data_IF_566067381751
#
_entry.id   IF_566067381751
#
_cell.length_a   1.000
_cell.length_b   1.000
_cell.length_c   1.000
_cell.angle_alpha   90.00
_cell.angle_beta   90.00
_cell.angle_gamma   90.00
#
_symmetry.space_group_name_H-M   'P 1'
#
loop_
_entity.id
_entity.type
_entity.pdbx_description
1 polymer ?
#
# COMPACT_ATOMS: atom_id res chain seq x y z
N UNK A 1 49.09 -4.55 -18.75
CA UNK A 1 48.67 -3.00 -19.38
C UNK A 1 47.29 -2.61 -18.92
N UNK A 2 46.92 -1.88 -18.14
CA UNK A 2 45.89 -1.82 -17.34
C UNK A 2 44.98 -1.28 -18.51
N UNK A 3 43.84 -1.35 -18.55
CA UNK A 3 42.40 -0.81 -19.58
C UNK A 3 41.86 0.02 -18.08
N UNK A 4 42.29 1.52 -17.46
CA UNK A 4 41.42 2.15 -17.03
C UNK A 4 40.47 2.35 -18.16
N UNK A 5 38.81 2.38 -17.82
CA UNK A 5 37.79 2.58 -17.88
C UNK A 5 37.32 4.31 -16.87
N UNK A 6 37.78 5.36 -17.69
CA UNK A 6 37.35 6.14 -17.15
C UNK A 6 35.61 6.41 -17.54
N UNK A 7 35.28 6.57 -16.71
CA UNK A 7 33.52 6.92 -16.65
C UNK A 7 33.41 8.41 -16.27
N UNK A 8 33.50 9.20 -17.62
CA UNK A 8 33.44 10.62 -17.84
C UNK A 8 31.85 10.77 -17.03
N UNK A 9 31.98 10.78 -16.00
CA UNK A 9 30.61 11.53 -15.21
C UNK A 9 29.99 13.22 -16.30
N UNK A 10 29.30 12.57 -17.07
CA UNK A 10 28.49 13.81 -17.82
C UNK A 10 27.97 14.43 -16.50
N UNK A 11 27.65 15.28 -16.19
CA UNK A 11 27.21 16.42 -15.28
C UNK A 11 26.47 17.25 -16.42
N UNK A 12 25.14 16.60 -16.87
CA UNK A 12 24.07 16.68 -17.19
C UNK A 12 23.25 17.37 -16.06
N UNK A 13 22.96 19.04 -16.03
CA UNK A 13 21.96 19.15 -15.50
C UNK A 13 20.53 18.77 -15.67
N UNK A 14 20.36 17.60 -14.38
CA UNK A 14 19.51 17.07 -13.64
C UNK A 14 18.28 18.23 -14.18
N UNK A 15 17.65 18.00 -14.39
CA UNK A 15 15.80 19.32 -13.69
C UNK A 15 15.96 19.35 -12.74
N UNK A 16 16.09 19.95 -11.93
CA UNK A 16 15.80 19.87 -10.39
C UNK A 16 13.91 19.96 -10.24
N UNK A 17 14.27 18.61 -9.77
CA UNK A 17 12.94 18.20 -9.49
C UNK A 17 12.56 18.66 -8.21
N UNK A 18 11.81 20.36 -8.56
CA UNK A 18 11.29 21.72 -7.83
C UNK A 18 10.67 20.61 -6.23
N UNK A 19 10.49 20.26 -5.38
CA UNK A 19 9.59 20.03 -4.43
C UNK A 19 8.24 20.71 -4.71
N UNK A 20 6.72 20.71 -4.41
CA UNK A 20 5.84 21.28 -4.40
C UNK A 20 5.83 20.81 -2.93
N UNK A 21 5.65 21.99 -1.85
CA UNK A 21 5.60 22.23 -0.69
C UNK A 21 4.07 22.84 -0.14
N UNK A 22 3.62 22.26 0.66
CA UNK A 22 2.66 22.18 1.43
C UNK A 22 1.51 21.09 1.49
N UNK A 23 0.66 21.04 1.98
CA UNK A 23 -0.71 20.48 2.75
C UNK A 23 -1.21 19.96 0.62
N UNK A 24 -2.01 18.84 0.58
CA UNK A 24 -2.66 18.60 -0.32
C UNK A 24 -4.10 18.20 0.31
N UNK A 25 -4.52 19.76 0.31
CA UNK A 25 -5.97 19.78 0.27
C UNK A 25 -6.59 20.22 -1.41
N UNK A 26 -7.15 19.42 -2.20
CA UNK A 26 -7.64 19.77 -3.28
C UNK A 26 -9.22 20.22 -3.01
N UNK A 27 -9.84 20.96 -4.35
CA UNK A 27 -10.66 21.24 -4.47
C UNK A 27 -11.85 19.91 -4.07
N UNK A 28 -12.93 20.18 -3.37
CA UNK A 28 -13.61 18.73 -2.57
C UNK A 28 -13.64 17.72 -1.88
N UNK A 29 -12.29 18.06 -1.47
CA UNK A 29 -11.50 16.54 -0.67
C UNK A 29 -12.54 16.69 0.41
N UNK A 30 -12.55 15.78 0.99
CA UNK A 30 -13.39 14.64 1.66
C UNK A 30 -12.40 14.61 3.34
N UNK A 31 -12.17 15.67 3.92
CA UNK A 31 -11.17 15.50 5.29
C UNK A 31 -11.87 15.08 6.10
N UNK A 32 -12.60 14.61 6.41
CA UNK A 32 -13.26 12.98 7.48
C UNK A 32 -12.64 12.66 7.50
N UNK A 33 -12.24 11.87 8.74
CA UNK A 33 -12.02 10.36 9.22
C UNK A 33 -12.64 8.89 9.61
N UNK A 34 -12.90 7.94 9.26
CA UNK A 34 -11.66 7.23 8.35
C UNK A 34 -11.89 7.50 6.82
N UNK A 35 -11.14 7.25 6.22
CA UNK A 35 -11.20 7.14 4.54
C UNK A 35 -10.35 6.50 3.76
N UNK A 36 -9.42 6.14 4.66
CA UNK A 36 -8.80 4.84 3.62
C UNK A 36 -9.60 3.38 3.55
N UNK A 37 -10.16 2.71 4.37
CA UNK A 37 -10.69 1.24 3.79
C UNK A 37 -12.32 1.46 3.80
N UNK A 38 -12.81 2.48 4.52
CA UNK A 38 -14.10 3.05 4.25
C UNK A 38 -14.50 4.43 4.94
N UNK A 39 -15.64 5.23 4.69
CA UNK A 39 -16.08 6.36 4.93
C UNK A 39 -16.98 6.20 6.37
N UNK A 40 -17.01 6.76 7.34
CA UNK A 40 -17.69 6.93 8.35
C UNK A 40 -19.26 6.11 8.08
N UNK A 41 -19.80 7.06 7.18
CA UNK A 41 -20.82 6.59 6.40
C UNK A 41 -21.40 5.27 6.50
N UNK A 42 -20.28 4.75 6.02
CA UNK A 42 -20.41 3.04 5.41
C UNK A 42 -20.17 2.02 6.87
N UNK A 43 -19.72 2.78 7.93
CA UNK A 43 -19.64 2.00 9.31
C UNK A 43 -20.57 0.87 9.24
N UNK A 44 -21.41 1.39 9.50
CA UNK A 44 -22.85 0.37 9.81
C UNK A 44 -23.27 -0.64 9.01
N UNK A 45 -22.93 -0.17 7.88
CA UNK A 45 -23.51 -1.04 6.88
C UNK A 45 -22.07 -2.46 6.98
N UNK A 46 -21.16 -1.81 7.27
CA UNK A 46 -19.80 -2.51 7.49
C UNK A 46 -20.26 -3.61 8.68
N UNK A 47 -20.37 -3.03 9.77
CA UNK A 47 -20.81 -4.04 10.80
C UNK A 47 -22.15 -4.81 10.74
N UNK A 48 -23.17 -4.41 10.04
CA UNK A 48 -24.13 -5.39 9.84
C UNK A 48 -23.97 -6.50 8.65
N UNK A 49 -22.93 -6.03 7.90
CA UNK A 49 -22.53 -7.39 7.37
C UNK A 49 -21.73 -8.46 7.90
N UNK A 50 -21.31 -8.14 9.00
CA UNK A 50 -20.68 -9.43 9.64
C UNK A 50 -21.55 -10.39 10.13
N UNK A 51 -22.46 -10.05 10.37
CA UNK A 51 -23.77 -11.31 10.33
C UNK A 51 -23.90 -12.62 9.62
N UNK A 52 -23.25 -12.19 8.60
CA UNK A 52 -23.06 -13.12 7.43
C UNK A 52 -21.72 -14.46 7.89
N UNK A 53 -22.19 -15.54 7.66
CA UNK A 53 -21.28 -16.55 8.78
C UNK A 53 -19.63 -16.71 8.03
N UNK A 54 -19.36 -16.41 6.92
CA UNK A 54 -18.04 -16.05 6.16
C UNK A 54 -17.40 -14.71 6.56
N UNK A 55 -17.95 -13.84 6.93
CA UNK A 55 -17.44 -12.27 7.26
C UNK A 55 -17.34 -12.48 9.05
N UNK A 56 -18.22 -13.28 9.27
CA UNK A 56 -18.38 -13.69 11.20
C UNK A 56 -17.02 -14.29 11.45
N UNK A 57 -16.65 -15.16 10.74
CA UNK A 57 -15.86 -16.44 10.80
C UNK A 57 -14.34 -15.65 10.76
N UNK A 58 -14.28 -14.78 9.57
CA UNK A 58 -12.81 -14.17 8.98
C UNK A 58 -12.66 -12.70 10.00
N UNK A 59 -14.17 -12.35 10.88
CA UNK A 59 -13.05 -10.98 11.93
C UNK A 59 -13.12 -11.44 12.80
N UNK A 60 -13.40 -12.78 13.24
CA UNK A 60 -13.49 -13.99 14.38
C UNK A 60 -12.02 -14.19 14.27
N UNK A 61 -11.50 -14.58 13.35
CA UNK A 61 -10.09 -15.06 12.99
C UNK A 61 -9.04 -13.66 13.62
N UNK A 62 -9.49 -12.59 12.68
CA UNK A 62 -8.81 -10.75 12.86
C UNK A 62 -8.63 -10.72 14.15
N UNK A 63 -9.92 -10.81 15.09
CA UNK A 63 -10.34 -10.21 16.69
C UNK A 63 -9.48 -11.22 17.19
N UNK A 64 -9.23 -12.90 17.36
CA UNK A 64 -8.73 -13.23 17.85
C UNK A 64 -6.55 -13.05 17.92
N UNK A 65 -6.33 -12.73 16.66
CA UNK A 65 -5.18 -12.64 16.33
C UNK A 65 -4.55 -11.25 17.44
N UNK A 66 -5.21 -10.26 17.18
CA UNK A 66 -5.12 -8.98 18.43
C UNK A 66 -5.94 -8.81 19.54
N UNK A 67 -6.03 -10.10 19.68
CA UNK A 67 -6.40 -10.50 21.38
C UNK A 67 -4.12 -10.56 22.13
N UNK A 68 -3.79 -11.16 21.12
CA UNK A 68 -2.42 -11.61 21.51
C UNK A 68 -0.94 -9.95 21.10
N UNK A 69 -0.23 -10.42 21.83
CA UNK A 69 0.53 -9.32 22.52
C UNK A 69 1.17 -8.34 20.84
N UNK A 70 1.47 -7.45 20.67
CA UNK A 70 1.89 -7.06 19.16
C UNK A 70 3.35 -7.80 19.09
N UNK A 71 3.77 -8.34 17.78
CA UNK A 71 5.10 -8.51 17.48
C UNK A 71 6.39 -7.36 17.92
N UNK A 72 7.28 -7.70 18.25
CA UNK A 72 8.27 -7.05 19.28
C UNK A 72 8.91 -6.86 18.29
N UNK A 73 9.81 -7.66 16.82
CA UNK A 73 10.78 -7.36 16.02
C UNK A 73 10.43 -6.19 15.50
N UNK A 74 11.31 -4.74 15.30
CA UNK A 74 11.22 -3.97 14.54
C UNK A 74 12.31 -3.38 13.58
N UNK A 75 13.32 -4.51 13.17
CA UNK A 75 14.54 -4.84 12.60
C UNK A 75 14.31 -5.54 11.48
N UNK A 76 13.59 -6.94 11.47
CA UNK A 76 13.57 -7.06 10.10
C UNK A 76 12.38 -6.47 9.47
N UNK A 77 13.03 -7.68 8.09
CA UNK A 77 10.98 -6.78 6.91
C UNK A 77 10.73 -7.94 7.24
N UNK A 78 10.26 -9.02 8.27
CA UNK A 78 9.06 -9.60 8.26
C UNK A 78 8.92 -9.40 9.66
N UNK A 79 9.24 -9.16 10.46
CA UNK A 79 8.93 -8.11 11.72
C UNK A 79 7.98 -6.98 11.93
N UNK A 80 8.45 -6.03 11.02
CA UNK A 80 7.96 -4.55 10.59
C UNK A 80 6.39 -4.61 9.96
N UNK A 81 6.66 -5.88 9.36
CA UNK A 81 5.38 -5.93 8.27
C UNK A 81 4.19 -6.78 9.53
N UNK A 82 4.82 -7.53 9.89
CA UNK A 82 3.77 -8.28 11.69
C UNK A 82 3.25 -7.13 12.32
N UNK A 83 4.25 -6.30 12.75
CA UNK A 83 3.82 -5.18 13.55
C UNK A 83 2.92 -4.04 12.40
N UNK A 84 2.80 -3.73 11.58
CA UNK A 84 2.39 -2.63 10.51
C UNK A 84 0.69 -3.88 10.44
N UNK A 85 0.70 -4.42 10.01
CA UNK A 85 -0.33 -5.51 10.01
C UNK A 85 -1.10 -5.71 11.58
N UNK A 86 -0.89 -5.89 12.33
CA UNK A 86 -1.07 -5.95 13.70
C UNK A 86 -2.01 -5.04 14.02
N UNK A 87 -1.56 -3.60 13.78
CA UNK A 87 -1.29 -2.07 14.20
C UNK A 87 -3.23 -1.61 13.29
N UNK A 88 -2.89 -2.50 11.83
CA UNK A 88 -3.90 -2.09 11.06
C UNK A 88 -4.66 -3.12 11.79
N UNK A 89 -5.11 -3.83 12.12
CA UNK A 89 -5.74 -5.28 12.40
C UNK A 89 -6.97 -4.30 13.56
N UNK A 90 -5.82 -4.54 14.49
CA UNK A 90 -6.39 -3.50 15.91
C UNK A 90 -6.95 -2.12 16.14
N UNK A 91 -6.29 -1.73 15.17
CA UNK A 91 -7.33 -0.08 15.11
C UNK A 91 -8.72 -0.36 13.91
N UNK A 92 -8.52 -1.60 12.90
CA UNK A 92 -10.03 -1.70 12.49
C UNK A 92 -10.85 -2.51 13.29
N UNK A 93 -10.79 -3.13 14.29
CA UNK A 93 -11.29 -3.79 15.56
C UNK A 93 -11.94 -2.70 16.17
N UNK A 94 -10.91 -1.96 16.58
CA UNK A 94 -11.27 -0.89 17.45
C UNK A 94 -12.08 0.00 17.34
N UNK A 95 -12.05 0.36 15.32
CA UNK A 95 -13.28 1.32 15.03
C UNK A 95 -14.71 0.46 14.60
N UNK A 96 -14.94 -0.89 14.49
CA UNK A 96 -16.25 -1.97 14.79
C UNK A 96 -16.62 -1.69 16.25
N UNK A 97 -15.72 -1.31 16.43
CA UNK A 97 -16.65 -1.30 18.39
C UNK A 97 -17.01 -2.84 18.71
N UNK A 98 -17.11 -3.95 17.92
CA UNK A 98 -17.80 -5.13 18.49
C UNK A 98 -16.27 -6.12 18.48
N UNK A 99 -16.82 -7.07 19.43
CA UNK A 99 -16.20 -8.30 19.33
C UNK A 99 -17.03 -9.81 19.35
N UNK A 100 -16.37 -10.65 19.09
CA UNK A 100 -17.21 -12.27 19.08
C UNK A 100 -18.34 -12.73 19.86
N UNK A 101 -19.42 -12.91 19.69
CA UNK A 101 -20.01 -13.82 21.09
C UNK A 101 -20.54 -14.91 20.69
N UNK A 102 -19.67 -15.91 20.51
CA UNK A 102 -20.70 -16.88 20.09
C UNK A 102 -20.62 -17.14 18.86
N UNK A 103 -21.70 -17.26 18.01
CA UNK A 103 -22.92 -17.10 16.64
C UNK A 103 -22.89 -15.58 16.12
N UNK A 104 -22.84 -14.49 17.15
CA UNK A 104 -23.32 -13.32 17.31
C UNK A 104 -21.82 -12.58 17.51
N UNK A 105 -22.65 -10.97 17.44
CA UNK A 105 -21.63 -9.81 17.95
C UNK A 105 -21.77 -9.16 19.06
N UNK A 106 -21.38 -8.47 19.70
CA UNK A 106 -21.57 -7.66 21.33
C UNK A 106 -20.82 -6.73 20.92
N UNK A 107 -21.36 -5.44 21.32
CA UNK A 107 -20.16 -4.40 22.23
C UNK A 107 -18.75 -4.83 22.94
N UNK A 108 -17.72 -4.24 22.11
CA UNK A 108 -16.09 -4.08 22.89
C UNK A 108 -16.59 -3.29 24.37
N UNK A 109 -16.14 -4.01 25.30
CA UNK A 109 -16.07 -3.55 26.53
C UNK A 109 -15.23 -2.16 26.64
N UNK A 110 -14.84 -1.12 27.42
CA UNK A 110 -14.20 0.19 26.65
C UNK A 110 -12.90 0.05 27.58
N UNK A 111 -12.18 -1.20 28.79
CA UNK A 111 -11.23 -1.34 28.38
C UNK A 111 -10.39 -1.89 27.78
N UNK A 112 -11.21 -2.97 26.77
CA UNK A 112 -10.37 -3.65 25.70
C UNK A 112 -10.25 -2.80 24.64
N UNK A 113 -11.18 -1.79 24.47
CA UNK A 113 -10.81 -0.73 23.51
C UNK A 113 -9.57 0.53 23.77
N UNK A 114 -9.61 0.33 25.15
CA UNK A 114 -8.45 1.70 25.46
C UNK A 114 -7.03 0.69 25.40
N UNK A 115 -6.90 -0.40 25.83
CA UNK A 115 -5.61 -1.49 25.54
C UNK A 115 -5.17 -1.25 23.62
N UNK A 116 -6.50 -1.71 23.20
CA UNK A 116 -6.10 -2.02 21.81
C UNK A 116 -5.47 -0.47 21.27
N UNK A 117 -6.39 0.81 21.17
CA UNK A 117 -6.09 2.06 21.03
C UNK A 117 -4.31 2.21 21.62
N UNK A 118 -4.14 1.86 23.04
CA UNK A 118 -2.81 2.03 23.71
C UNK A 118 -1.88 1.38 22.50
N UNK A 119 -1.94 -0.05 22.32
CA UNK A 119 -1.50 -0.66 21.82
C UNK A 119 -0.67 -0.27 20.25
N UNK A 120 -2.06 0.17 19.58
CA UNK A 120 -1.66 0.50 17.99
C UNK A 120 -1.29 2.58 18.27
N UNK A 121 -1.46 2.39 19.16
CA UNK A 121 -0.67 4.26 19.34
C UNK A 121 1.06 3.86 19.57
N UNK A 122 1.16 2.72 20.85
CA UNK A 122 3.20 2.48 21.02
C UNK A 122 3.50 1.87 19.79
N UNK A 123 2.60 1.16 18.63
CA UNK A 123 3.38 0.80 17.39
C UNK A 123 3.68 2.32 16.14
N UNK A 124 2.31 2.61 16.68
CA UNK A 124 3.11 3.94 15.17
C UNK A 124 3.82 5.02 16.24
N UNK A 125 4.12 4.85 17.16
CA UNK A 125 4.89 5.74 18.02
C UNK A 125 6.17 5.50 17.68
N UNK A 126 6.62 4.13 17.86
CA UNK A 126 7.93 3.21 17.95
C UNK A 126 8.04 2.75 16.11
N UNK A 127 7.05 3.09 15.61
CA UNK A 127 7.69 2.56 13.72
C UNK A 127 9.10 2.98 13.72
N UNK A 128 9.62 1.83 12.63
CA UNK A 128 10.89 2.02 12.30
C UNK A 128 10.83 2.99 10.88
N UNK A 129 11.03 4.11 11.27
CA UNK A 129 11.02 5.28 9.52
C UNK A 129 11.84 5.18 8.54
N UNK A 130 13.12 4.00 8.88
CA UNK A 130 14.42 4.23 7.95
C UNK A 130 13.80 3.64 7.25
N UNK A 131 14.29 4.09 5.58
CA UNK A 131 14.15 3.22 4.43
C UNK A 131 15.62 3.21 3.68
N UNK A 132 15.89 1.97 3.38
CA UNK A 132 17.39 1.94 2.45
C UNK A 132 17.23 2.65 1.05
N UNK A 133 18.62 3.30 0.85
CA UNK A 133 18.93 4.11 0.11
C UNK A 133 18.65 2.86 -1.38
N UNK A 134 18.30 3.91 -2.67
CA UNK A 134 18.07 2.94 -3.86
C UNK A 134 19.29 1.88 -4.37
N UNK A 135 20.46 2.40 -4.19
CA UNK A 135 21.73 1.68 -4.29
C UNK A 135 22.42 1.72 -3.20
N UNK A 136 23.14 0.86 -2.85
CA UNK A 136 23.93 0.58 -1.68
C UNK A 136 25.56 0.07 -2.32
N UNK A 137 26.21 1.04 -1.90
CA UNK A 137 28.00 0.79 -2.36
C UNK A 137 28.87 0.27 -1.52
N UNK A 138 29.06 -1.19 -1.69
CA UNK A 138 30.73 -1.60 -0.39
C UNK A 138 31.74 -1.78 -1.20
N UNK A 139 32.60 -1.13 -0.44
CA UNK A 139 33.84 -0.52 -0.53
C UNK A 139 35.08 -1.78 -0.22
N UNK A 140 35.21 -2.96 -0.56
CA UNK A 140 36.45 -3.72 0.03
C UNK A 140 37.65 -3.56 -0.52
N UNK A 141 38.77 -3.17 0.78
CA UNK A 141 40.02 -3.30 0.46
C UNK A 141 40.77 -4.55 0.07
N UNK A 142 40.96 -5.14 -0.27
CA UNK A 142 42.02 -6.16 -0.21
C UNK A 142 43.36 -6.16 -0.78
N UNK A 143 44.66 -5.67 -0.18
CA UNK A 143 45.57 -4.97 -0.99
C UNK A 143 45.57 -3.93 -1.71
N UNK A 144 46.23 -3.76 -2.72
CA UNK A 144 46.29 -2.03 -3.21
C UNK A 144 45.50 -1.42 -4.36
N UNK A 145 44.44 -1.68 -4.39
CA UNK A 145 43.32 -1.53 -5.31
C UNK A 145 41.93 -2.10 -4.83
N UNK A 146 41.05 -0.99 -4.46
CA UNK A 146 39.86 -1.52 -4.16
C UNK A 146 38.94 -1.82 -4.86
N UNK A 147 37.84 -2.89 -4.33
CA UNK A 147 37.15 -3.62 -5.18
C UNK A 147 35.62 -2.74 -4.88
N UNK A 148 34.83 -2.51 -5.16
CA UNK A 148 33.59 -2.15 -5.59
C UNK A 148 32.27 -3.19 -5.41
N UNK A 149 31.21 -3.05 -4.71
CA UNK A 149 30.26 -4.23 -4.96
C UNK A 149 28.98 -2.95 -5.04
N UNK A 150 27.73 -3.55 -5.56
CA UNK A 150 26.51 -2.62 -5.97
C UNK A 150 25.78 -3.46 -5.73
N UNK A 151 24.77 -2.95 -4.31
CA UNK A 151 23.48 -3.80 -4.20
C UNK A 151 22.05 -3.00 -4.58
N UNK A 152 21.31 -3.90 -5.38
CA UNK A 152 19.67 -2.94 -5.77
C UNK A 152 19.07 -3.10 -4.03
N UNK A 153 19.45 -2.29 -3.17
CA UNK A 153 18.70 -2.20 -1.83
C UNK A 153 16.98 -1.73 -1.96
N UNK A 154 16.78 -1.13 -3.30
CA UNK A 154 15.21 -0.40 -3.27
C UNK A 154 14.46 -1.88 -3.61
N UNK A 155 14.97 -3.59 -3.59
CA UNK A 155 14.14 -4.40 -3.25
C UNK A 155 13.34 -4.68 -2.31
N UNK A 156 13.71 -4.14 -1.10
CA UNK A 156 13.32 -3.47 -0.10
C UNK A 156 12.28 -2.86 0.02
N UNK A 157 11.90 -1.79 -0.83
CA UNK A 157 10.66 -0.87 -0.17
C UNK A 157 9.63 -1.77 -0.80
N UNK A 158 9.21 -2.48 -1.26
CA UNK A 158 8.39 -3.61 -1.62
C UNK A 158 7.82 -3.69 0.13
N UNK A 159 8.10 -4.11 0.58
CA UNK A 159 8.53 -4.27 2.09
C UNK A 159 8.03 -3.43 2.56
N UNK A 160 8.81 -2.01 2.78
CA UNK A 160 8.64 -1.12 3.48
C UNK A 160 7.05 -0.20 2.93
N UNK A 161 6.78 -0.28 1.78
CA UNK A 161 5.34 0.09 1.05
C UNK A 161 4.39 -0.52 1.95
N UNK A 162 4.31 -1.54 2.21
CA UNK A 162 3.54 -2.53 2.64
C UNK A 162 3.35 -2.02 4.17
N UNK A 163 4.37 -1.72 4.87
CA UNK A 163 4.55 -1.23 6.33
C UNK A 163 4.09 -0.01 6.54
N UNK A 164 4.44 0.72 5.31
CA UNK A 164 3.67 2.40 5.49
C UNK A 164 2.36 2.63 5.50
N UNK A 165 1.58 1.33 4.30
CA UNK A 165 0.46 1.56 3.70
C UNK A 165 -0.78 1.14 5.22
N UNK A 166 -0.12 -0.19 6.03
CA UNK A 166 -0.54 -0.27 7.17
C UNK A 166 -1.04 0.35 7.90
N UNK A 167 0.36 0.98 8.45
CA UNK A 167 -0.05 1.96 9.19
C UNK A 167 -0.59 3.26 9.39
N UNK A 168 -0.72 3.87 7.98
CA UNK A 168 -1.13 4.78 7.30
C UNK A 168 -2.96 4.82 7.52
N UNK A 169 -3.25 3.22 7.34
CA UNK A 169 -4.40 2.52 7.55
C UNK A 169 -4.72 3.16 9.27
N UNK A 170 -3.84 2.05 10.18
CA UNK A 170 -3.68 1.96 11.85
C UNK A 170 -4.22 3.52 11.83
N UNK A 171 -3.47 4.72 11.35
CA UNK A 171 -3.87 5.50 12.47
C UNK A 171 -4.85 6.60 11.75
N UNK A 172 -5.55 6.21 10.39
CA UNK A 172 -6.55 6.72 9.56
C UNK A 172 -8.40 6.05 10.70
N UNK A 173 -8.00 4.83 10.94
CA UNK A 173 -9.30 4.46 11.51
C UNK A 173 -9.14 4.55 13.11
N UNK A 174 -8.04 4.50 13.34
CA UNK A 174 -8.15 5.37 14.75
C UNK A 174 -8.70 6.70 14.95
N UNK A 175 -8.49 7.84 13.95
CA UNK A 175 -8.45 9.17 13.11
C UNK A 175 -10.66 8.71 13.67
N UNK A 176 -10.79 7.63 12.88
CA UNK A 176 -12.03 7.66 12.65
C UNK A 176 -12.73 7.16 13.87
N UNK A 177 -12.49 6.03 14.64
CA UNK A 177 -12.80 5.84 16.06
C UNK A 177 -12.94 6.68 17.53
N UNK A 178 -12.01 7.31 16.80
CA UNK A 178 -12.75 9.16 17.91
C UNK A 178 -11.62 9.73 18.60
N UNK A 179 -10.07 8.74 18.09
CA UNK A 179 -9.18 9.58 18.91
C UNK A 179 -8.66 10.49 17.99
N UNK A 180 -8.33 11.66 18.98
CA UNK A 180 -8.04 13.47 18.44
C UNK A 180 -6.81 13.46 17.61
N UNK A 181 -6.92 14.41 16.84
CA UNK A 181 -5.27 14.61 16.27
C UNK A 181 -4.25 14.69 17.22
N UNK A 182 -4.34 15.67 18.59
CA UNK A 182 -3.66 15.99 19.23
C UNK A 182 -2.89 14.42 20.11
N UNK A 183 -3.56 13.81 20.58
CA UNK A 183 -3.29 12.01 20.98
C UNK A 183 -3.18 11.27 20.08
N UNK A 184 -2.96 11.91 18.84
CA UNK A 184 -2.32 10.74 17.79
C UNK A 184 -0.90 11.87 17.03
N UNK A 185 -0.48 12.70 17.83
CA UNK A 185 0.34 13.81 17.31
C UNK A 185 1.70 12.96 17.06
N UNK A 186 2.45 12.54 18.43
CA UNK A 186 3.47 11.63 17.79
C UNK A 186 3.21 10.45 17.01
N UNK A 187 2.67 9.64 16.63
CA UNK A 187 1.89 8.67 15.71
C UNK A 187 1.80 9.04 14.20
N UNK A 188 1.92 10.61 13.82
CA UNK A 188 1.46 11.78 13.04
C UNK A 188 3.02 11.79 12.28
N UNK A 189 3.67 12.12 13.15
CA UNK A 189 4.86 12.69 13.01
C UNK A 189 5.55 11.43 12.56
N UNK A 190 5.31 10.41 13.21
CA UNK A 190 6.57 9.01 12.38
C UNK A 190 6.10 8.58 11.46
N UNK A 191 4.78 8.53 10.79
CA UNK A 191 3.99 8.43 9.44
C UNK A 191 4.89 9.51 8.36
N UNK A 192 4.62 10.68 8.64
CA UNK A 192 5.24 11.87 8.35
C UNK A 192 6.78 12.00 7.98
N UNK A 193 7.42 11.35 8.67
CA UNK A 193 8.84 10.88 8.41
C UNK A 193 9.03 9.69 7.96
N UNK A 194 7.98 8.45 8.03
CA UNK A 194 8.51 7.46 6.77
C UNK A 194 7.92 7.53 5.43
N UNK A 195 7.01 8.04 5.72
CA UNK A 195 6.61 8.76 3.73
C UNK A 195 7.76 9.72 3.35
N UNK A 196 8.47 11.09 4.30
CA UNK A 196 9.21 11.94 3.66
C UNK A 196 10.78 10.93 3.34
N UNK A 197 11.12 9.99 4.46
CA UNK A 197 12.35 9.14 3.82
C UNK A 197 12.26 8.12 2.77
N UNK A 198 10.89 7.66 2.32
CA UNK A 198 10.41 7.35 1.43
C UNK A 198 10.60 7.74 0.39
N UNK A 199 10.16 8.99 0.18
CA UNK A 199 9.88 10.00 -1.05
C UNK A 199 11.44 10.36 -1.35
N UNK A 200 12.17 10.69 -0.52
CA UNK A 200 13.48 11.00 -0.66
C UNK A 200 14.81 9.84 -0.63
N UNK A 201 14.47 8.63 -0.74
CA UNK A 201 15.17 7.67 -1.56
C UNK A 201 14.75 7.30 -3.09
N UNK A 202 13.23 7.58 -2.63
CA UNK A 202 12.80 7.41 -4.58
C UNK A 202 13.12 8.28 -5.33
N UNK A 203 13.73 9.18 -4.89
CA UNK A 203 14.03 10.55 -5.64
C UNK A 203 14.98 11.06 -5.73
N UNK A 204 15.99 10.33 -4.73
CA UNK A 204 17.13 10.67 -4.87
C UNK A 204 17.93 9.82 -6.29
N UNK A 205 18.52 10.34 -7.18
CA UNK A 205 19.42 9.80 -8.32
C UNK A 205 20.92 8.91 -7.36
N UNK A 206 20.95 8.19 -8.15
CA UNK A 206 22.60 7.68 -8.07
C UNK A 206 23.28 7.46 -9.54
N UNK A 207 24.03 7.93 -8.98
CA UNK A 207 24.96 8.51 -10.93
C UNK A 207 24.64 9.14 -11.71
N UNK A 208 23.06 10.04 -11.80
CA UNK A 208 22.68 10.26 -12.97
C UNK A 208 21.49 9.46 -12.50
N UNK A 209 20.65 8.15 -12.04
CA UNK A 209 19.79 7.29 -12.75
C UNK A 209 18.60 7.56 -11.61
N UNK A 210 17.69 7.67 -11.70
CA UNK A 210 16.49 7.42 -10.18
C UNK A 210 15.46 6.69 -10.71
N UNK A 211 15.27 5.90 -9.61
CA UNK A 211 13.75 5.05 -9.38
C UNK A 211 13.07 4.80 -10.40
N UNK A 212 12.67 6.25 -10.47
CA UNK A 212 11.16 6.46 -11.10
C UNK A 212 11.59 6.14 -12.63
N UNK A 213 12.95 6.27 -13.32
CA UNK A 213 13.47 6.29 -14.26
C UNK A 213 13.65 4.77 -14.83
N UNK A 214 14.52 4.14 -13.74
CA UNK A 214 15.08 2.80 -14.58
C UNK A 214 13.61 1.49 -13.75
N UNK A 215 12.96 1.69 -13.30
CA UNK A 215 12.11 0.51 -12.77
C UNK A 215 10.34 1.06 -13.59
N UNK A 216 10.06 0.36 -14.18
CA UNK A 216 8.93 0.24 -14.90
C UNK A 216 7.79 -1.02 -14.43
N UNK A 217 7.92 -1.61 -13.32
CA UNK A 217 7.49 -2.53 -12.77
C UNK A 217 6.73 -2.39 -11.41
N UNK A 218 6.14 -3.88 -10.75
CA UNK A 218 5.66 -3.95 -9.48
C UNK A 218 6.27 -2.85 -8.57
N UNK A 219 7.39 -2.65 -8.45
CA UNK A 219 7.56 -2.18 -7.10
C UNK A 219 7.36 -0.85 -7.51
N UNK A 220 7.61 0.00 -8.29
CA UNK A 220 7.13 1.54 -8.67
C UNK A 220 5.95 1.67 -8.48
N UNK A 221 4.61 0.63 -8.49
CA UNK A 221 3.38 0.72 -8.00
C UNK A 221 3.30 0.94 -7.01
N UNK A 222 3.57 -0.47 -6.34
CA UNK A 222 3.94 -0.35 -4.38
C UNK A 222 4.15 1.19 -4.08
N UNK A 223 5.53 1.42 -4.48
CA UNK A 223 6.22 2.90 -4.10
C UNK A 223 5.23 3.90 -4.27
N UNK A 224 4.97 3.85 -5.16
CA UNK A 224 4.14 5.16 -5.56
C UNK A 224 3.09 5.11 -5.10
N UNK A 225 2.46 4.22 -5.04
CA UNK A 225 0.99 3.81 -4.05
C UNK A 225 0.73 4.04 -2.64
N UNK A 226 1.95 3.58 -1.87
CA UNK A 226 2.22 4.01 -0.47
C UNK A 226 2.75 5.41 -0.17
N UNK A 227 3.17 5.88 -1.33
CA UNK A 227 3.93 7.72 -1.13
C UNK A 227 1.77 8.32 -1.06
N UNK A 228 1.17 8.06 -2.32
CA UNK A 228 -0.37 7.98 -2.83
C UNK A 228 -1.01 8.49 -1.41
N UNK A 229 -1.19 7.08 -0.62
CA UNK A 229 -1.69 6.57 0.52
C UNK A 229 -1.26 7.88 1.74
N UNK A 230 -0.20 8.00 1.60
CA UNK A 230 0.32 8.66 2.73
C UNK A 230 -0.15 10.58 2.50
N UNK A 231 -0.01 10.63 1.10
CA UNK A 231 -0.90 11.65 0.43
C UNK A 231 -2.48 12.39 1.02
N UNK A 232 -3.33 11.12 0.99
CA UNK A 232 -4.26 10.79 1.47
C UNK A 232 -4.59 11.15 2.69
N UNK A 233 -4.11 10.56 3.63
CA UNK A 233 -3.98 10.24 5.01
C UNK A 233 -3.60 11.44 5.90
N UNK A 234 -2.22 12.11 5.63
CA UNK A 234 -1.70 13.01 6.32
C UNK A 234 -1.92 14.02 5.51
N UNK A 235 -3.19 14.13 4.81
CA UNK A 235 -3.34 15.20 3.44
C UNK A 235 -3.01 16.91 3.93
N UNK A 236 -3.22 16.99 5.53
CA UNK A 236 -3.61 18.33 5.76
C UNK A 236 -1.79 18.74 7.14
N UNK A 237 -0.68 18.03 6.82
CA UNK A 237 0.43 17.83 7.90
C UNK A 237 1.40 18.61 7.02
N UNK A 238 1.92 19.49 7.55
CA UNK A 238 2.92 20.44 6.79
C UNK A 238 4.19 20.23 7.37
N UNK A 239 5.62 20.65 7.39
CA UNK A 239 6.96 20.04 7.35
C UNK A 239 7.46 21.00 6.85
N UNK A 240 8.71 21.56 7.91
CA UNK A 240 9.96 22.09 7.09
C UNK A 240 10.91 21.38 6.18
N UNK A 241 10.72 20.14 6.68
CA UNK A 241 11.55 19.47 5.39
C UNK A 241 10.72 19.03 4.21
N UNK A 242 11.27 19.50 3.16
CA UNK A 242 11.15 19.13 2.09
C UNK A 242 10.61 17.80 1.15
N UNK A 243 11.20 16.86 1.56
CA UNK A 243 10.80 15.43 1.78
C UNK A 243 9.51 15.22 2.24
N UNK A 244 8.99 15.93 3.25
CA UNK A 244 7.84 15.82 4.25
C UNK A 244 7.08 15.84 3.51
N UNK A 245 6.37 16.30 2.07
CA UNK A 245 4.98 17.33 2.04
C UNK A 245 4.05 16.70 1.15
N UNK A 246 2.99 16.13 1.74
CA UNK A 246 1.70 15.28 0.93
C UNK A 246 1.40 15.38 -0.28
N UNK A 247 1.54 17.49 -0.33
CA UNK A 247 1.82 17.52 -1.97
C UNK A 247 2.54 17.03 -2.71
N UNK A 248 3.90 16.98 -2.38
CA UNK A 248 4.88 16.13 -3.34
C UNK A 248 4.52 14.49 -3.40
N UNK A 249 3.72 13.78 -2.33
CA UNK A 249 3.94 12.74 -2.22
C UNK A 249 2.76 12.37 -3.15
N UNK A 250 1.23 12.78 -3.54
CA UNK A 250 0.31 13.30 -4.32
C UNK A 250 0.94 13.01 -5.99
N UNK A 251 1.50 13.79 -5.79
CA UNK A 251 2.37 14.20 -7.24
C UNK A 251 3.19 13.54 -7.61
N UNK A 252 3.81 12.82 -6.83
CA UNK A 252 4.69 11.59 -7.46
C UNK A 252 3.97 9.91 -7.77
N UNK A 253 3.07 9.80 -6.16
CA UNK A 253 2.02 9.00 -6.59
C UNK A 253 1.28 8.50 -7.38
N UNK A 254 0.56 9.47 -8.19
CA UNK A 254 -0.39 8.97 -9.19
C UNK A 254 0.15 9.39 -10.10
N UNK A 255 1.06 10.16 -10.65
CA UNK A 255 2.15 10.44 -11.65
C UNK A 255 2.57 9.20 -12.01
N UNK A 256 3.54 8.21 -11.16
CA UNK A 256 3.77 7.42 -11.38
C UNK A 256 3.43 5.56 -11.76
N UNK A 257 1.93 6.12 -10.91
CA UNK A 257 0.90 5.02 -10.99
C UNK A 257 0.23 5.05 -12.44
N UNK A 258 0.02 5.98 -12.80
CA UNK A 258 -0.34 6.70 -14.25
C UNK A 258 0.33 6.32 -15.69
N UNK A 259 1.68 6.29 -14.79
CA UNK A 259 2.61 6.13 -16.02
C UNK A 259 3.06 4.62 -16.26
N UNK A 260 3.34 4.30 -15.15
CA UNK A 260 3.76 2.64 -15.27
C UNK A 260 2.90 1.95 -16.16
N UNK A 261 1.73 2.31 -15.57
CA UNK A 261 0.80 1.60 -16.35
C UNK A 261 0.07 1.62 -17.68
N UNK A 262 0.19 3.10 -17.62
CA UNK A 262 -0.89 2.98 -18.80
C UNK A 262 0.35 4.38 -20.19
N UNK A 263 1.24 4.21 -20.10
CA UNK A 263 1.67 5.61 -20.85
C UNK A 263 3.53 5.50 -20.87
N UNK A 264 4.49 5.12 -20.35
CA UNK A 264 5.83 4.26 -20.39
C UNK A 264 5.57 3.90 -21.61
N UNK A 265 6.83 3.91 -22.49
CA UNK A 265 7.54 2.87 -23.32
C UNK A 265 7.26 1.13 -22.85
N UNK A 266 7.49 1.49 -21.44
CA UNK A 266 7.85 0.13 -20.83
C UNK A 266 6.35 -0.24 -19.92
N UNK A 267 5.57 0.22 -20.18
CA UNK A 267 4.13 0.07 -19.62
C UNK A 267 3.57 -1.22 -19.32
N UNK A 268 2.96 -1.23 -18.14
CA UNK A 268 2.56 -2.54 -17.68
C UNK A 268 1.50 -3.26 -18.27
N UNK A 269 0.39 -2.26 -18.92
CA UNK A 269 -0.96 -2.28 -19.52
C UNK A 269 -1.16 -1.61 -20.81
N UNK A 270 -2.32 -2.19 -21.19
CA UNK A 270 -2.86 -0.79 -22.62
C UNK A 270 -4.11 -0.27 -21.64
N UNK A 271 -3.94 0.99 -22.11
CA UNK A 271 -5.32 2.03 -21.83
C UNK A 271 -6.19 1.85 -22.57
N UNK A 272 -6.78 1.35 -23.78
CA UNK A 272 -7.54 1.36 -24.65
C UNK A 272 -7.89 -0.09 -25.47
N UNK A 273 -7.54 -1.22 -24.97
CA UNK A 273 -8.35 -2.08 -25.97
C UNK A 273 -7.98 -3.60 -25.37
N UNK A 274 -6.82 -3.62 -24.98
CA UNK A 274 -6.25 -5.08 -24.34
C UNK A 274 -5.97 -4.61 -23.06
N UNK A 275 -6.51 -4.66 -21.72
CA UNK A 275 -6.01 -5.13 -20.82
C UNK A 275 -5.36 -6.35 -20.10
N UNK A 276 -3.74 -6.19 -19.40
CA UNK A 276 -3.40 -7.46 -19.24
C UNK A 276 -2.36 -6.82 -18.23
N UNK A 277 -1.13 -7.45 -17.96
CA UNK A 277 -0.14 -7.24 -17.05
C UNK A 277 0.60 -8.19 -17.65
N UNK A 278 1.93 -7.16 -17.51
CA UNK A 278 2.92 -7.35 -18.48
C UNK A 278 3.98 -8.41 -17.48
N UNK A 279 4.51 -8.47 -16.19
CA UNK A 279 4.73 -9.27 -15.16
C UNK A 279 3.83 -11.06 -14.88
N UNK A 280 2.65 -10.73 -15.58
CA UNK A 280 2.08 -11.47 -15.42
C UNK A 280 0.73 -11.62 -14.29
N UNK A 281 -0.19 -12.59 -13.90
CA UNK A 281 -1.31 -12.59 -12.77
C UNK A 281 -1.16 -12.00 -11.71
N UNK A 282 0.22 -13.23 -11.16
CA UNK A 282 0.42 -13.24 -10.06
C UNK A 282 0.95 -11.82 -9.56
N UNK A 283 2.68 -11.11 -10.63
CA UNK A 283 2.91 -9.59 -9.93
C UNK A 283 1.29 -8.57 -10.12
N UNK A 284 0.48 -8.74 -11.34
CA UNK A 284 -0.55 -7.87 -10.89
C UNK A 284 -1.02 -7.80 -9.53
N UNK A 285 -1.67 -9.30 -9.24
CA UNK A 285 -1.83 -8.88 -7.72
C UNK A 285 -1.33 -8.52 -6.57
N UNK A 286 0.30 -8.82 -7.00
CA UNK A 286 0.99 -8.64 -5.89
C UNK A 286 1.34 -6.78 -5.81
N UNK A 287 1.33 -5.92 -7.17
CA UNK A 287 1.10 -4.62 -7.27
C UNK A 287 -0.17 -4.36 -6.69
N UNK A 288 -1.63 -4.72 -6.90
CA UNK A 288 -2.64 -4.70 -6.27
C UNK A 288 -2.56 -4.65 -5.12
N UNK A 289 -1.80 -5.23 -4.41
CA UNK A 289 -1.97 -5.19 -3.01
C UNK A 289 -1.96 -3.85 -2.02
N UNK A 290 -0.71 -3.22 -2.81
CA UNK A 290 -0.90 -2.04 -2.37
C UNK A 290 -1.61 -1.05 -3.21
N UNK A 291 -2.02 -0.44 -4.39
CA UNK A 291 -2.80 -0.48 -5.33
C UNK A 291 -4.32 -0.28 -4.85
N UNK A 292 -5.08 -1.11 -4.53
CA UNK A 292 -6.33 -1.39 -4.38
C UNK A 292 -6.84 -0.39 -3.08
N UNK A 293 -5.79 -0.31 -1.77
CA UNK A 293 -6.00 0.21 -0.52
C UNK A 293 -5.71 1.99 -1.29
N UNK A 294 -5.11 1.91 -1.91
CA UNK A 294 -4.56 3.66 -2.51
C UNK A 294 -5.97 3.88 -3.19
N UNK A 295 -6.20 3.06 -4.32
CA UNK A 295 -7.53 3.65 -5.27
C UNK A 295 -8.72 3.84 -4.40
N UNK A 296 -8.98 2.53 -3.44
CA UNK A 296 -10.28 2.73 -2.66
C UNK A 296 -10.50 4.13 -1.87
N UNK A 297 -8.82 4.60 -0.92
CA UNK A 297 -8.38 5.81 -0.15
C UNK A 297 -9.04 7.62 -1.34
N UNK A 298 -8.90 7.31 -3.06
CA UNK A 298 -8.63 7.90 -2.97
C UNK A 298 -10.34 8.18 -3.51
N UNK A 299 -11.00 7.59 -3.67
CA UNK A 299 -12.50 7.14 -4.01
C UNK A 299 -13.24 7.56 -2.78
N UNK A 300 -12.98 7.84 -1.33
CA UNK A 300 -13.36 8.27 -0.27
C UNK A 300 -13.11 9.47 -0.08
N UNK A 301 -11.54 9.95 -0.61
CA UNK A 301 -11.15 11.26 -0.59
C UNK A 301 -11.48 12.51 -1.02
N UNK A 302 -11.60 12.11 -2.44
CA UNK A 302 -12.10 12.97 -3.90
C UNK A 302 -13.57 11.89 -4.59
N UNK A 303 -13.97 12.82 -4.99
CA UNK A 303 -14.86 12.61 -6.07
C UNK A 303 -14.46 12.11 -7.06
N UNK A 304 -15.14 11.43 -8.36
CA UNK A 304 -15.08 11.52 -9.75
C UNK A 304 -14.34 12.74 -10.32
N UNK A 305 -13.54 12.82 -11.46
CA UNK A 305 -12.75 13.88 -11.29
C UNK A 305 -11.61 13.71 -12.15
N UNK A 306 -10.77 14.94 -12.60
CA UNK A 306 -9.55 14.69 -13.15
C UNK A 306 -8.54 16.04 -11.93
N UNK A 307 -7.61 15.78 -11.48
CA UNK A 307 -6.51 17.36 -11.51
C UNK A 307 -5.43 16.79 -12.10
N UNK A 308 -4.76 17.81 -12.11
CA UNK A 308 -3.00 18.25 -12.24
C UNK A 308 -2.31 17.55 -11.23
N UNK A 309 -1.46 16.62 -11.74
CA UNK A 309 -0.27 15.81 -11.17
C UNK A 309 0.99 16.34 -11.80
N UNK A 310 2.08 17.02 -11.16
CA UNK A 310 3.41 17.34 -11.82
C UNK A 310 4.84 16.20 -11.18
N UNK A 311 5.08 15.46 -11.65
CA UNK A 311 6.31 14.59 -11.74
C UNK A 311 7.33 14.74 -12.77
N UNK A 312 8.78 14.78 -12.65
CA UNK A 312 9.87 15.00 -13.06
C UNK A 312 9.72 15.94 -14.41
N UNK A 313 9.14 17.25 -14.17
CA UNK A 313 9.03 18.84 -15.04
C UNK A 313 7.46 18.53 -15.83
N UNK A 314 6.59 17.41 -15.80
CA UNK A 314 5.78 17.31 -16.61
C UNK A 314 4.71 17.00 -15.87
N UNK A 315 3.64 17.74 -15.96
CA UNK A 315 2.11 18.23 -15.26
C UNK A 315 1.31 17.40 -16.35
N UNK A 316 0.44 16.45 -15.60
CA UNK A 316 -0.87 16.01 -16.29
C UNK A 316 -2.00 15.67 -15.42
N UNK A 317 -3.07 16.14 -16.23
CA UNK A 317 -4.14 15.79 -15.83
C UNK A 317 -4.71 14.18 -16.18
N UNK A 318 -4.87 13.96 -14.52
CA UNK A 318 -5.08 12.19 -14.21
C UNK A 318 -5.94 12.19 -13.56
N UNK A 319 -7.24 11.06 -13.72
CA UNK A 319 -8.37 11.02 -13.64
C UNK A 319 -8.17 10.40 -11.82
N UNK A 320 -9.18 10.43 -10.95
CA UNK A 320 -8.89 9.37 -9.89
C UNK A 320 -9.34 8.10 -10.28
N UNK A 321 -8.63 7.54 -9.54
CA UNK A 321 -8.41 5.79 -10.57
C UNK A 321 -9.06 4.81 -9.61
N UNK A 322 -10.07 5.49 -8.59
CA UNK A 322 -10.80 4.62 -8.14
C UNK A 322 -12.59 4.55 -9.29
N UNK A 323 -12.46 5.61 -9.74
CA UNK A 323 -13.52 5.89 -11.05
C UNK A 323 -12.79 5.50 -12.13
N UNK A 324 -11.57 5.75 -12.45
CA UNK A 324 -11.12 5.51 -14.20
C UNK A 324 -11.47 4.26 -14.67
N UNK A 325 -12.08 4.00 -15.93
CA UNK A 325 -12.47 2.73 -16.36
C UNK A 325 -11.14 2.26 -16.82
N UNK A 326 -9.97 2.80 -17.52
CA UNK A 326 -9.14 1.56 -17.42
C UNK A 326 -8.59 0.40 -16.51
N UNK A 327 -8.95 0.99 -15.38
CA UNK A 327 -8.84 -0.22 -14.00
C UNK A 327 -9.77 -1.24 -14.14
N UNK A 328 -10.98 -1.10 -14.61
CA UNK A 328 -12.52 -1.89 -15.08
C UNK A 328 -11.88 -2.84 -16.18
N UNK A 329 -10.67 -2.07 -17.26
CA UNK A 329 -10.24 -3.35 -17.75
C UNK A 329 -8.96 -4.03 -17.19
N UNK A 330 -8.41 -3.73 -16.41
CA UNK A 330 -7.48 -4.56 -15.59
C UNK A 330 -8.13 -5.80 -14.50
N UNK A 331 -9.39 -4.99 -14.31
CA UNK A 331 -10.31 -6.20 -13.20
C UNK A 331 -10.64 -7.34 -13.76
N UNK A 332 -11.53 -6.59 -15.09
CA UNK A 332 -12.02 -7.93 -16.46
C UNK A 332 -10.93 -8.56 -16.30
N UNK A 333 -9.62 -7.98 -17.42
CA UNK A 333 -8.82 -8.95 -17.79
C UNK A 333 -8.31 -10.34 -16.42
N UNK A 334 -8.18 -9.74 -15.18
CA UNK A 334 -7.54 -10.80 -14.04
C UNK A 334 -9.13 -11.31 -13.67
N UNK A 335 -10.47 -11.05 -13.73
CA UNK A 335 -11.13 -11.95 -13.36
C UNK A 335 -11.83 -13.03 -14.36
N UNK A 336 -11.19 -12.32 -15.89
CA UNK A 336 -11.63 -13.50 -17.19
C UNK A 336 -10.34 -14.43 -17.44
N UNK A 337 -9.52 -14.66 -16.89
CA UNK A 337 -8.47 -15.51 -17.25
C UNK A 337 -8.28 -16.79 -16.13
N UNK A 338 -9.12 -16.37 -15.04
CA UNK A 338 -9.04 -17.40 -13.91
C UNK A 338 -9.56 -18.83 -14.44
N UNK A 339 -8.83 -19.92 -13.63
CA UNK A 339 -8.89 -21.11 -13.90
C UNK A 339 -11.09 -21.35 -13.55
N UNK A 340 -11.20 -22.83 -13.20
CA UNK A 340 -12.69 -23.02 -12.69
C UNK A 340 -12.75 -23.12 -11.72
N UNK A 341 -11.60 -23.10 -10.67
CA UNK A 341 -11.73 -22.85 -9.29
C UNK A 341 -11.54 -21.37 -8.88
N UNK A 342 -10.89 -20.37 -9.71
CA UNK A 342 -11.03 -19.05 -8.84
C UNK A 342 -9.71 -18.55 -8.94
N UNK A 343 -8.78 -19.98 -9.18
CA UNK A 343 -7.31 -19.46 -9.12
C UNK A 343 -6.48 -18.15 -10.24
N UNK A 344 -5.92 -17.79 -10.05
CA UNK A 344 -4.92 -17.33 -11.41
C UNK A 344 -4.03 -18.21 -12.23
N UNK A 345 -4.05 -18.31 -13.27
CA UNK A 345 -3.13 -19.24 -14.29
C UNK A 345 -1.66 -18.96 -13.68
N UNK A 346 -0.85 -20.15 -13.65
CA UNK A 346 0.65 -19.90 -12.87
C UNK A 346 1.41 -19.64 -14.31
N UNK A 347 1.40 -18.42 -15.03
CA UNK A 347 1.46 -17.99 -16.21
C UNK A 347 2.60 -16.65 -15.96
N UNK A 348 4.14 -16.72 -16.82
CA UNK A 348 5.35 -16.13 -16.04
C UNK A 348 5.43 -16.31 -14.70
N UNK A 349 6.39 -15.70 -13.93
CA UNK A 349 6.70 -15.86 -12.24
C UNK A 349 5.15 -15.35 -11.82
N UNK A 350 4.35 -16.85 -11.81
CA UNK A 350 3.02 -17.08 -10.77
C UNK A 350 3.02 -18.14 -10.19
N UNK A 351 2.41 -17.86 -8.73
CA UNK A 351 2.13 -19.22 -8.29
C UNK A 351 0.93 -20.03 -8.83
N UNK A 352 1.38 -21.86 -8.23
CA UNK A 352 -0.27 -22.38 -9.27
C UNK A 352 -1.29 -22.28 -7.73
N UNK A 353 -1.50 -21.90 -6.70
CA UNK A 353 -2.35 -21.34 -5.90
C UNK A 353 -2.53 -20.39 -5.50
N UNK A 354 -3.06 -19.36 -6.19
CA UNK A 354 -2.89 -18.09 -6.08
C UNK A 354 -4.35 -17.60 -6.38
N UNK A 355 -5.30 -16.72 -5.73
CA UNK A 355 -6.96 -16.01 -5.86
C UNK A 355 -6.40 -14.48 -5.80
N UNK A 356 -7.25 -13.61 -6.44
CA UNK A 356 -7.60 -12.67 -6.23
C UNK A 356 -8.78 -12.04 -5.52
N UNK A 357 -9.03 -12.39 -4.12
CA UNK A 357 -10.14 -11.90 -3.79
C UNK A 357 -10.29 -10.22 -3.29
N UNK A 358 -8.45 -10.12 -3.28
CA UNK A 358 -8.62 -8.37 -3.00
C UNK A 358 -9.25 -7.42 -3.67
N UNK A 359 -10.08 -7.66 -5.10
CA UNK A 359 -10.42 -7.10 -5.83
C UNK A 359 -12.35 -6.61 -5.49
N UNK A 360 -12.58 -7.26 -4.24
CA UNK A 360 -13.62 -6.80 -3.52
C UNK A 360 -13.55 -4.97 -2.95
N UNK A 361 -12.31 -5.09 -2.70
CA UNK A 361 -11.70 -3.23 -2.45
C UNK A 361 -12.62 -2.24 -3.56
N UNK A 362 -12.51 -3.11 -4.74
CA UNK A 362 -13.35 -2.11 -6.22
C UNK A 362 -14.66 -1.49 -5.68
N UNK A 363 -15.38 -2.20 -5.09
CA UNK A 363 -16.63 -1.60 -4.71
C UNK A 363 -17.45 -2.22 -5.93
N UNK A 364 -16.60 -3.25 -6.93
CA UNK A 364 -17.78 -3.33 -7.84
C UNK A 364 -18.32 -5.26 -7.58
N UNK A 365 -19.35 -5.60 -7.24
CA UNK A 365 -19.63 -6.89 -7.23
C UNK A 365 -19.06 -7.94 -8.09
N UNK A 366 -19.62 -7.57 -9.19
CA UNK A 366 -18.83 -8.77 -10.26
C UNK A 366 -17.27 -8.80 -10.69
N UNK A 367 -16.56 -8.17 -9.77
CA UNK A 367 -15.35 -8.71 -9.99
C UNK A 367 -14.93 -9.40 -8.61
N UNK A 368 -15.34 -9.22 -7.57
CA UNK A 368 -15.58 -9.96 -5.78
C UNK A 368 -16.00 -11.33 -6.28
N UNK A 369 -15.38 -12.41 -6.81
CA UNK A 369 -15.78 -13.64 -7.10
C UNK A 369 -15.40 -14.39 -5.88
N UNK A 370 -16.11 -15.45 -6.00
CA UNK A 370 -16.05 -16.74 -5.23
C UNK A 370 -14.80 -17.43 -5.36
N UNK A 371 -14.45 -18.41 -4.66
CA UNK A 371 -12.94 -19.30 -4.81
C UNK A 371 -13.37 -20.78 -4.50
N UNK A 372 -12.94 -22.00 -5.23
CA UNK A 372 -13.61 -22.97 -4.50
C UNK A 372 -12.28 -23.69 -4.27
N UNK A 373 -10.99 -23.44 -3.88
CA UNK A 373 -9.92 -24.20 -3.70
C UNK A 373 -9.80 -25.89 -2.99
N UNK A 374 -11.11 -26.55 -2.72
CA UNK A 374 -11.12 -27.87 -2.18
C UNK A 374 -10.88 -28.17 -2.94
N UNK A 375 -10.13 -28.38 -3.73
CA UNK A 375 -9.50 -29.66 -4.11
C UNK A 375 -7.68 -29.72 -4.53
N UNK A 376 -7.50 -28.57 -4.03
CA UNK A 376 -5.81 -28.97 -3.60
C UNK A 376 -5.53 -28.61 -2.46
N UNK A 377 -4.39 -30.38 -2.58
CA UNK A 377 -3.77 -30.61 -1.47
C UNK A 377 -2.34 -30.10 -1.25
N UNK A 378 -1.90 -29.91 -0.10
CA UNK A 378 -0.54 -29.76 0.25
C UNK A 378 0.13 -28.33 -0.07
N UNK A 379 -0.84 -27.67 -0.65
CA UNK A 379 -0.56 -25.76 -0.48
C UNK A 379 -1.23 -25.05 0.55
N UNK A 380 -0.65 -23.93 1.20
CA UNK A 380 -1.41 -23.40 2.51
C UNK A 380 -1.91 -22.31 1.97
N UNK A 381 -2.40 -22.02 0.65
CA UNK A 381 -3.09 -20.92 -0.10
C UNK A 381 -4.34 -21.85 -0.48
N UNK A 382 -4.73 -22.63 -0.19
CA UNK A 382 -6.14 -23.58 -0.42
C UNK A 382 -7.63 -22.60 0.53
N UNK A 383 -7.39 -21.75 0.89
CA UNK A 383 -8.28 -21.33 1.47
C UNK A 383 -8.52 -19.39 1.34
N UNK A 384 -9.69 -19.10 1.15
CA UNK A 384 -10.02 -17.02 0.66
C UNK A 384 -9.21 -16.74 1.88
N UNK A 385 -9.39 -17.82 3.87
CA UNK A 385 -8.91 -17.05 4.81
C UNK A 385 -7.46 -16.99 4.51
N UNK A 386 -6.74 -18.17 3.93
CA UNK A 386 -5.46 -17.97 3.64
C UNK A 386 -4.79 -17.24 2.69
N UNK A 387 -5.41 -16.61 1.51
CA UNK A 387 -4.88 -16.19 0.64
C UNK A 387 -5.40 -14.58 1.45
N UNK A 388 -6.35 -14.14 1.55
CA UNK A 388 -6.57 -12.90 2.57
C UNK A 388 -5.51 -12.85 3.94
N UNK A 389 -5.05 -13.95 4.56
CA UNK A 389 -4.33 -13.69 5.67
C UNK A 389 -2.56 -13.81 5.47
N UNK A 390 -2.63 -14.76 4.66
CA UNK A 390 -1.10 -15.48 4.80
C UNK A 390 -0.50 -15.08 3.58
N UNK A 391 -1.01 -14.41 2.43
CA UNK A 391 -0.39 -13.72 1.04
C UNK A 391 0.69 -12.37 2.16
N UNK A 392 1.40 -12.15 0.99
CA UNK A 392 2.54 -11.11 1.39
C UNK A 392 1.84 -9.89 2.46
N UNK A 393 0.66 -9.58 2.89
CA UNK A 393 0.05 -8.88 3.14
C UNK A 393 -1.45 -9.07 3.96
N UNK A 394 -1.65 -9.18 4.84
CA UNK A 394 -2.99 -9.26 5.48
C UNK A 394 -4.12 -8.25 5.35
N UNK A 395 -4.80 -9.30 4.03
CA UNK A 395 -5.99 -7.90 3.27
C UNK A 395 -7.43 -8.04 4.21
N UNK A 396 -7.45 -8.99 5.27
CA UNK A 396 -8.62 -9.77 6.24
C UNK A 396 -9.31 -7.76 6.50
N UNK A 397 -9.13 -7.20 7.01
CA UNK A 397 -9.50 -5.78 7.35
C UNK A 397 -10.06 -5.20 6.16
N UNK A 398 -9.31 -5.07 4.97
CA UNK A 398 -9.82 -4.22 4.04
C UNK A 398 -10.36 -4.96 3.41
N UNK A 399 -10.54 -6.61 2.79
CA UNK A 399 -11.92 -7.14 2.26
C UNK A 399 -13.06 -6.96 3.35
N UNK A 400 -13.21 -6.60 4.55
CA UNK A 400 -14.18 -6.90 5.54
C UNK A 400 -14.73 -5.69 5.39
N UNK A 401 -14.04 -4.16 5.11
CA UNK A 401 -14.39 -3.27 4.82
C UNK A 401 -15.01 -2.76 3.70
N UNK A 402 -14.45 -3.83 2.96
CA UNK A 402 -15.75 -3.74 1.13
C UNK A 402 -16.62 -3.77 1.09
N UNK A 403 -17.54 -3.77 2.24
CA UNK A 403 -18.71 -4.44 2.69
C UNK A 403 -19.96 -4.05 1.64
#
# INVERSE_FOLDING_TARGET
MNKIIIFLLAVGTSPSLRAQSGNWNPPQADLSYPRTLLKASALADVQASLAAPNRQALYGGLWADVQGAPPTDNTSASGRRARAAWAKNAAFVTLLGEQPAGTTLAPMPAAARADLVAAVRNLLESLNANVEPFITVTVTRNGTSPSYTYSDTYTEWQWRSKELIDYLIAYDLLRGAGETAASLAASQGKLQAFAGNLYQQSTTPFAGVSFYSAVKNNHTLMTAAALGTAAVVLSDATSTDANQQPSSWANLGLHNVDNVLWRDDQRQSDSTQVAGYAEGPYYCKYALLNCLPYFRAMGNFLPDGRLPYTFGGATRSIRNPYFDPKYNLLYEWLTAIRMPDGRLPALEDSYVDMGVPELALTGQPQYAKPMYFSKLTGTSMASAVAQLRDATVDMRAAWLAAA
#
